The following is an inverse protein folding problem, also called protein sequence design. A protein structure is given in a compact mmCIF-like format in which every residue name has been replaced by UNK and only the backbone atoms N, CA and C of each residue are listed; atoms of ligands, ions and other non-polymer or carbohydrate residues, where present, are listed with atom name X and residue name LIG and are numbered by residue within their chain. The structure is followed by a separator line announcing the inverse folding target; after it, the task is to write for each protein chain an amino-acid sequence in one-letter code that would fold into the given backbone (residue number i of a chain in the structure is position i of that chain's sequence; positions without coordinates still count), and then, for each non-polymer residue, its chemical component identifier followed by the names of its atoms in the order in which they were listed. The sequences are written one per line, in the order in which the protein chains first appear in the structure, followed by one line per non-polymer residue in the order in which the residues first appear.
data_IF_326462270213
#
_entry.id   IF_326462270213
#
_cell.length_a   1.000
_cell.length_b   1.000
_cell.length_c   1.000
_cell.angle_alpha   90.00
_cell.angle_beta   90.00
_cell.angle_gamma   90.00
#
_symmetry.space_group_name_H-M   'P 1'
#
loop_
_entity.id
_entity.type
_entity.pdbx_description
1 polymer ?
#
# COMPACT_ATOMS: atom_id res chain seq x y z
N UNK A 1 9.74 -0.19 3.35
CA UNK A 1 10.32 -0.48 2.16
C UNK A 1 11.60 -0.98 2.06
N UNK A 2 12.63 -0.40 2.62
CA UNK A 2 13.78 -1.10 2.56
C UNK A 2 14.18 -2.63 3.16
N UNK A 3 13.18 -2.53 4.33
CA UNK A 3 13.63 -4.45 4.77
C UNK A 3 12.84 -5.02 3.56
N UNK A 4 11.74 -4.81 2.78
CA UNK A 4 10.81 -5.52 1.76
C UNK A 4 12.11 -5.90 0.49
N UNK A 5 12.21 -4.78 0.45
CA UNK A 5 13.46 -4.88 -0.96
C UNK A 5 14.99 -5.90 -0.89
N UNK A 6 15.37 -5.80 0.78
CA UNK A 6 16.06 -6.64 0.86
C UNK A 6 15.63 -8.21 1.08
N UNK A 7 14.21 -8.25 1.86
CA UNK A 7 13.93 -9.55 1.70
C UNK A 7 13.76 -10.56 0.30
N UNK A 8 13.23 -9.88 -0.60
CA UNK A 8 13.24 -9.99 -2.56
C UNK A 8 14.52 -10.79 -2.59
N UNK A 9 15.43 -9.78 -2.20
CA UNK A 9 16.87 -10.49 -2.32
C UNK A 9 17.80 -11.57 -1.79
N UNK A 10 16.44 -12.12 -0.93
CA UNK A 10 17.14 -13.84 -0.40
C UNK A 10 16.85 -14.67 -0.67
N UNK A 11 16.38 -14.81 -1.76
CA UNK A 11 16.12 -16.07 -2.80
C UNK A 11 17.45 -15.68 -3.77
N UNK A 12 17.71 -14.79 -4.47
CA UNK A 12 18.29 -14.79 -5.51
C UNK A 12 19.02 -13.12 -5.62
N UNK A 13 20.56 -13.16 -5.79
CA UNK A 13 20.45 -11.47 -6.58
C UNK A 13 19.80 -10.98 -7.44
N UNK A 14 19.32 -9.82 -7.44
CA UNK A 14 18.06 -9.80 -8.62
C UNK A 14 18.29 -7.88 -9.20
N UNK A 15 17.55 -7.26 -10.02
CA UNK A 15 17.61 -6.26 -10.44
C UNK A 15 16.37 -5.60 -9.99
N UNK A 16 16.56 -4.36 -9.69
CA UNK A 16 15.08 -3.64 -9.32
C UNK A 16 13.98 -3.48 -10.27
N UNK A 17 14.11 -3.58 -11.42
CA UNK A 17 12.89 -3.79 -12.54
C UNK A 17 12.11 -5.19 -11.40
N UNK A 18 13.08 -6.55 -11.74
CA UNK A 18 12.35 -7.71 -11.13
C UNK A 18 11.66 -7.39 -9.86
N UNK A 19 12.77 -7.13 -8.69
CA UNK A 19 11.80 -6.64 -7.33
C UNK A 19 10.77 -5.73 -7.44
N UNK A 20 10.81 -4.88 -8.26
CA UNK A 20 8.95 -3.91 -8.62
C UNK A 20 8.17 -4.96 -8.78
N UNK A 21 8.77 -5.62 -10.27
CA UNK A 21 7.66 -6.49 -10.39
C UNK A 21 7.14 -7.51 -9.96
N UNK A 22 7.63 -8.20 -9.26
CA UNK A 22 6.88 -9.16 -7.75
C UNK A 22 6.53 -8.32 -6.89
N UNK A 23 6.84 -7.22 -6.09
CA UNK A 23 6.20 -6.95 -5.34
C UNK A 23 4.77 -6.53 -5.63
N UNK A 24 5.11 -5.12 -7.01
CA UNK A 24 3.33 -4.64 -7.73
C UNK A 24 2.83 -5.92 -8.07
N UNK A 25 3.49 -7.10 -8.50
CA UNK A 25 1.96 -8.53 -8.74
C UNK A 25 1.20 -8.57 -6.92
N UNK A 26 2.24 -8.72 -6.12
CA UNK A 26 2.03 -9.37 -4.62
C UNK A 26 0.77 -8.23 -3.79
N UNK A 27 0.93 -7.11 -4.51
CA UNK A 27 0.40 -5.89 -3.63
C UNK A 27 -0.73 -5.54 -4.68
N UNK A 28 -0.91 -5.60 -5.54
CA UNK A 28 -1.82 -5.07 -6.74
C UNK A 28 -2.42 -3.42 -6.34
N UNK A 29 -3.35 -3.08 -5.88
CA UNK A 29 -3.40 -1.80 -5.77
C UNK A 29 -3.12 -0.99 -5.05
N UNK A 30 -2.34 -1.57 -4.09
CA UNK A 30 -1.78 -1.20 -2.95
C UNK A 30 0.24 -0.97 -3.80
N UNK A 31 0.88 -1.93 -4.82
CA UNK A 31 1.54 -2.18 -5.77
C UNK A 31 2.00 -0.74 -6.36
N UNK A 32 0.77 -0.04 -6.76
CA UNK A 32 0.64 0.89 -8.32
C UNK A 32 1.39 2.15 -7.56
N UNK A 33 1.08 2.35 -6.20
CA UNK A 33 2.16 3.63 -5.75
C UNK A 33 3.33 3.29 -5.22
N UNK A 34 4.38 2.17 -5.87
CA UNK A 34 5.24 1.99 -5.54
C UNK A 34 6.48 2.68 -7.29
N UNK A 35 6.71 3.62 -6.84
CA UNK A 35 7.52 4.28 -8.07
C UNK A 35 8.80 3.50 -8.20
N UNK A 36 9.28 3.34 -9.42
CA UNK A 36 10.50 2.50 -10.01
C UNK A 36 11.89 3.32 -9.40
N UNK A 37 11.33 4.47 -9.20
CA UNK A 37 12.84 5.44 -8.89
C UNK A 37 12.94 4.99 -7.59
N UNK A 38 11.80 4.88 -6.68
CA UNK A 38 11.58 4.41 -5.52
C UNK A 38 12.64 3.23 -4.59
N UNK A 39 12.58 2.62 -5.51
CA UNK A 39 13.41 0.72 -5.76
C UNK A 39 15.03 1.27 -6.34
N UNK A 40 15.53 1.97 -6.88
CA UNK A 40 16.36 2.40 -6.73
C UNK A 40 17.11 3.38 -6.17
N UNK A 41 16.46 4.14 -5.48
CA UNK A 41 17.26 4.74 -4.26
C UNK A 41 17.17 4.17 -3.13
N UNK A 42 16.26 3.04 -3.10
CA UNK A 42 16.53 2.57 -1.92
C UNK A 42 17.67 1.42 -2.10
N UNK A 43 17.50 0.78 -3.02
CA UNK A 43 18.84 0.02 -3.25
C UNK A 43 20.42 0.63 -3.46
N UNK A 44 20.62 1.87 -3.81
CA UNK A 44 21.86 2.73 -3.25
C UNK A 44 21.83 2.98 -2.07
N UNK A 45 20.49 3.12 -0.90
CA UNK A 45 21.14 3.75 -0.03
C UNK A 45 21.30 2.24 0.94
N UNK A 46 20.85 1.21 0.70
CA UNK A 46 20.55 -0.08 1.38
C UNK A 46 22.51 -0.37 0.97
N UNK A 47 22.87 -0.71 -0.33
CA UNK A 47 24.55 -0.03 -0.94
C UNK A 47 25.51 0.29 0.24
N UNK A 48 24.99 1.68 -0.05
CA UNK A 48 26.12 3.03 1.00
C UNK A 48 26.05 2.11 2.33
N UNK A 49 24.72 1.26 2.99
CA UNK A 49 24.63 0.88 4.35
C UNK A 49 25.40 -0.36 4.33
N UNK A 50 25.98 -0.89 3.33
CA UNK A 50 27.00 -2.49 3.43
C UNK A 50 25.62 -3.72 3.73
N UNK A 51 24.51 -3.38 3.31
CA UNK A 51 23.18 -4.19 3.59
C UNK A 51 23.27 -5.27 2.27
N UNK A 52 23.01 -4.31 0.86
CA UNK A 52 23.59 -5.01 -0.01
C UNK A 52 24.58 -4.70 -1.26
N UNK A 53 25.21 -5.78 -1.63
CA UNK A 53 26.54 -5.33 -3.10
C UNK A 53 25.92 -5.62 -4.10
N UNK A 54 26.98 -4.81 -5.16
CA UNK A 54 26.52 -5.07 -6.85
C UNK A 54 27.78 -5.81 -7.28
N UNK A 55 26.87 -6.97 -7.43
CA UNK A 55 27.65 -8.06 -8.01
C UNK A 55 27.77 -7.92 -9.69
N UNK A 56 26.92 -7.78 -10.62
CA UNK A 56 27.54 -7.42 -11.78
C UNK A 56 27.21 -6.62 -12.71
N UNK A 57 27.14 -5.80 -13.46
CA UNK A 57 26.32 -4.79 -14.36
C UNK A 57 26.02 -5.76 -15.77
N UNK A 58 24.76 -5.99 -15.71
CA UNK A 58 24.58 -6.67 -17.14
C UNK A 58 24.83 -5.76 -18.10
N UNK A 59 25.48 -5.47 -19.28
CA UNK A 59 25.68 -4.98 -20.51
C UNK A 59 24.21 -5.77 -21.59
N UNK A 60 23.24 -5.02 -21.60
CA UNK A 60 22.24 -6.00 -22.38
C UNK A 60 22.63 -6.04 -24.15
N UNK A 61 22.35 -6.86 -24.93
CA UNK A 61 22.81 -6.35 -26.77
C UNK A 61 21.74 -5.16 -26.87
N UNK A 62 20.60 -4.63 -26.20
CA UNK A 62 20.08 -3.33 -26.47
C UNK A 62 19.60 -3.20 -24.61
N UNK A 63 19.78 -1.65 -24.49
CA UNK A 63 19.08 -0.95 -23.59
C UNK A 63 20.15 -0.26 -22.35
N UNK A 64 19.92 0.38 -21.14
CA UNK A 64 20.59 0.88 -19.98
C UNK A 64 21.18 -0.37 -19.26
N UNK A 65 22.49 -0.41 -19.24
CA UNK A 65 22.91 -0.89 -18.33
C UNK A 65 21.77 -1.75 -16.97
N UNK A 66 22.08 -2.76 -16.48
CA UNK A 66 20.82 -3.23 -15.38
C UNK A 66 22.01 -3.42 -14.54
N UNK A 67 21.95 -3.15 -13.14
CA UNK A 67 22.55 -3.33 -11.94
C UNK A 67 21.96 -4.53 -11.24
N UNK A 68 23.08 -6.19 -11.13
CA UNK A 68 21.71 -6.88 -10.34
C UNK A 68 22.72 -6.42 -8.66
N UNK A 69 21.79 -6.66 -7.73
CA UNK A 69 22.33 -6.38 -6.25
C UNK A 69 21.88 -7.75 -5.83
N UNK A 70 22.76 -8.03 -4.63
CA UNK A 70 22.86 -9.54 -3.60
C UNK A 70 22.78 -9.28 -2.27
N UNK A 71 22.34 -9.95 -1.40
CA UNK A 71 22.10 -9.70 -0.14
C UNK A 71 23.58 -9.84 0.50
N UNK A 72 24.10 -9.06 1.25
CA UNK A 72 24.90 -9.37 2.38
C UNK A 72 24.49 -10.35 3.37
N UNK A 73 25.70 -10.71 4.13
CA UNK A 73 25.27 -11.26 6.11
C UNK A 73 24.49 -10.26 6.33
N UNK A 74 24.78 -9.29 6.80
CA UNK A 74 24.39 -8.13 7.66
C UNK A 74 22.97 -7.86 7.27
N UNK A 75 22.72 -8.02 5.71
CA UNK A 75 21.82 -7.39 5.09
C UNK A 75 20.19 -8.73 5.62
N UNK A 76 21.24 -10.17 5.47
CA UNK A 76 20.41 -11.56 5.65
C UNK A 76 19.46 -11.22 7.33
N UNK A 77 21.07 -10.70 8.64
CA UNK A 77 20.68 -10.47 9.88
C UNK A 77 19.39 -9.15 9.79
N UNK A 78 19.84 -8.24 9.23
CA UNK A 78 18.40 -7.14 9.15
C UNK A 78 17.04 -7.60 8.79
N UNK A 79 16.94 -8.54 7.50
CA UNK A 79 15.82 -9.00 7.26
C UNK A 79 15.13 -10.21 8.35
N UNK A 80 15.91 -10.86 8.81
CA UNK A 80 15.52 -11.81 10.14
C UNK A 80 14.48 -11.32 11.39
N UNK A 81 15.49 -10.25 11.31
CA UNK A 81 15.15 -9.30 12.78
C UNK A 81 14.07 -8.71 12.53
N UNK A 82 13.49 -7.85 11.53
CA UNK A 82 12.31 -7.42 10.87
C UNK A 82 11.45 -8.58 10.66
N UNK A 83 11.59 -9.53 10.08
CA UNK A 83 10.59 -10.58 10.41
C UNK A 83 9.82 -10.84 11.50
N UNK A 84 10.87 -10.70 12.41
CA UNK A 84 10.33 -11.05 13.77
C UNK A 84 9.97 -9.82 14.48
N UNK A 85 9.65 -8.35 13.69
CA UNK A 85 9.26 -7.91 14.36
C UNK A 85 7.48 -7.67 14.52
N UNK A 86 6.89 -7.41 15.01
CA UNK A 86 4.89 -7.06 15.21
C UNK A 86 4.80 -5.65 14.36
N UNK A 87 4.17 -6.04 13.26
CA UNK A 87 3.59 -4.79 12.56
C UNK A 87 2.60 -3.90 14.00
N UNK A 88 3.14 -2.55 14.21
CA UNK A 88 2.23 -1.74 15.06
C UNK A 88 1.22 -1.46 14.26
N UNK A 89 -0.24 -0.83 15.02
CA UNK A 89 -1.34 -0.19 14.24
C UNK A 89 -1.44 0.76 13.66
N UNK A 90 -1.92 0.55 12.56
CA UNK A 90 -1.70 1.34 10.91
C UNK A 90 -1.81 2.67 10.56
N UNK A 91 -1.13 3.51 10.58
CA UNK A 91 -0.77 4.43 10.35
C UNK A 91 -2.14 5.33 9.55
N UNK A 92 -2.08 4.75 8.71
CA UNK A 92 -3.26 5.33 7.64
C UNK A 92 -4.15 5.44 8.21
N UNK A 93 -5.34 4.03 9.00
CA UNK A 93 -6.17 3.91 9.73
C UNK A 93 -6.32 5.53 10.46
N UNK A 94 -5.68 5.59 11.55
CA UNK A 94 -5.37 6.70 12.40
C UNK A 94 -5.51 7.95 11.89
N UNK A 95 -4.76 8.21 10.23
CA UNK A 95 -5.05 9.50 9.49
C UNK A 95 -6.59 9.84 9.34
N UNK A 96 -7.19 8.77 8.60
CA UNK A 96 -8.44 8.90 8.13
C UNK A 96 -9.22 9.12 9.64
N UNK A 97 -9.41 8.70 10.64
CA UNK A 97 -10.26 9.14 11.49
C UNK A 97 -9.93 10.09 12.38
N UNK A 98 -8.40 11.10 12.26
CA UNK A 98 -8.13 12.47 12.38
C UNK A 98 -8.96 13.66 11.74
N UNK A 99 -8.45 12.92 10.28
CA UNK A 99 -9.50 13.70 9.15
C UNK A 99 -10.98 13.95 9.36
N UNK A 100 -11.74 12.64 9.74
CA UNK A 100 -13.46 12.95 10.21
C UNK A 100 -13.26 13.78 11.20
N UNK A 101 -12.67 13.25 12.52
CA UNK A 101 -12.52 14.42 13.65
C UNK A 101 -12.58 15.93 13.68
N UNK A 102 -11.50 16.29 12.57
CA UNK A 102 -11.03 17.55 12.34
C UNK A 102 -12.19 17.58 11.76
N UNK A 103 -12.83 17.79 10.56
CA UNK A 103 -13.62 18.27 9.38
C UNK A 103 -15.44 18.11 9.92
N UNK A 104 -15.77 17.20 11.50
CA UNK A 104 -16.79 17.48 12.19
C UNK A 104 -16.72 18.12 13.22
N UNK A 105 -15.62 18.73 13.74
CA UNK A 105 -15.46 19.64 14.74
C UNK A 105 -15.41 20.94 13.98
N UNK A 106 -14.72 21.26 13.24
CA UNK A 106 -14.43 22.68 12.31
C UNK A 106 -15.05 23.18 11.54
N UNK A 107 -16.57 22.20 11.23
CA UNK A 107 -17.15 22.61 10.09
C UNK A 107 -16.72 23.46 8.51
N UNK A 108 -15.33 23.32 8.63
CA UNK A 108 -14.91 23.41 7.23
C UNK A 108 -14.95 22.65 6.60
N UNK A 109 -15.11 21.71 6.31
CA UNK A 109 -15.84 20.25 5.38
C UNK A 109 -16.84 19.63 5.97
N UNK A 110 -17.42 19.09 5.05
CA UNK A 110 -18.80 18.56 5.21
C UNK A 110 -17.92 17.13 5.43
N UNK A 111 -18.12 16.47 6.66
CA UNK A 111 -17.48 14.94 7.12
C UNK A 111 -17.98 13.91 5.50
N UNK A 112 -19.58 14.05 5.06
CA UNK A 112 -20.19 13.18 4.36
C UNK A 112 -19.54 13.01 2.86
N UNK A 113 -19.09 14.64 2.33
CA UNK A 113 -18.49 14.82 1.67
C UNK A 113 -16.76 13.53 1.25
N UNK A 114 -16.55 13.94 2.71
CA UNK A 114 -15.09 13.01 2.96
C UNK A 114 -15.34 11.82 2.58
N UNK A 115 -16.25 11.20 3.48
CA UNK A 115 -16.99 9.58 3.44
C UNK A 115 -17.20 9.40 2.09
N UNK A 116 -17.27 10.07 1.21
CA UNK A 116 -17.89 9.89 -0.36
C UNK A 116 -16.68 9.89 -1.33
N UNK A 117 -15.98 10.63 -1.11
CA UNK A 117 -14.86 10.74 -1.84
C UNK A 117 -13.65 9.45 -1.47
N UNK A 118 -13.54 9.11 -0.26
CA UNK A 118 -13.08 8.19 0.15
C UNK A 118 -13.29 6.72 -0.32
N UNK A 119 -14.65 6.37 -0.17
CA UNK A 119 -15.84 5.22 -0.94
C UNK A 119 -15.55 5.35 -2.02
N UNK A 120 -15.51 6.27 -2.90
CA UNK A 120 -14.88 6.04 -4.44
C UNK A 120 -13.41 5.52 -4.47
N UNK A 121 -12.82 5.60 -3.96
CA UNK A 121 -11.10 5.81 -3.72
C UNK A 121 -11.35 3.90 -3.73
N UNK A 122 -12.43 3.48 -2.38
CA UNK A 122 -12.04 2.35 -1.90
C UNK A 122 -12.30 0.99 -2.45
N UNK A 123 -13.61 1.18 -3.81
CA UNK A 123 -14.49 0.82 -4.72
C UNK A 123 -13.26 0.73 -5.62
N UNK A 124 -12.99 1.09 -6.18
CA UNK A 124 -11.96 1.24 -7.39
C UNK A 124 -10.50 0.05 -6.83
N UNK A 125 -10.25 0.62 -5.86
CA UNK A 125 -8.99 -0.39 -5.63
C UNK A 125 -9.48 -1.59 -4.98
N UNK A 126 -10.85 -2.03 -4.44
CA UNK A 126 -11.16 -3.22 -4.03
C UNK A 126 -11.21 -3.95 -5.64
N UNK A 127 -12.30 -3.27 -6.46
CA UNK A 127 -11.96 -4.06 -8.23
C UNK A 127 -10.68 -4.59 -8.25
N UNK A 128 -9.94 -3.27 -8.23
CA UNK A 128 -8.24 -4.16 -8.87
C UNK A 128 -7.97 -5.40 -8.48
N UNK A 129 -8.33 -5.16 -6.56
CA UNK A 129 -7.66 -6.18 -5.88
C UNK A 129 -8.04 -7.14 -6.05
N UNK A 130 -9.79 -7.53 -5.96
CA UNK A 130 -10.25 -8.48 -6.89
C UNK A 130 -10.21 -9.04 -8.21
N UNK A 131 -10.32 -7.82 -9.23
CA UNK A 131 -9.28 -8.44 -10.58
C UNK A 131 -8.11 -9.14 -10.27
N UNK A 132 -7.30 -8.69 -9.53
CA UNK A 132 -5.46 -9.28 -9.23
C UNK A 132 -5.87 -10.46 -9.07
N UNK A 133 -6.40 -11.21 -7.75
CA UNK A 133 -6.51 -11.94 -6.98
C UNK A 133 -7.36 -13.23 -7.95
N UNK A 134 -7.86 -12.52 -9.09
CA UNK A 134 -8.74 -13.99 -9.96
C UNK A 134 -7.72 -14.31 -11.21
N UNK A 135 -6.75 -13.37 -11.14
CA UNK A 135 -6.04 -13.51 -12.42
C UNK A 135 -4.64 -14.29 -11.94
N UNK A 136 -4.49 -14.95 -10.18
CA UNK A 136 -4.20 -15.99 -10.02
C UNK A 136 -4.09 -16.91 -9.72
N UNK A 137 -3.64 -18.03 -9.44
CA UNK A 137 -4.34 -19.58 -8.60
C UNK A 137 -4.53 -19.41 -7.61
N UNK A 138 -6.04 -20.34 -7.12
CA UNK A 138 -6.33 -20.15 -6.14
C UNK A 138 -5.56 -20.68 -5.06
N UNK A 139 -4.25 -21.40 -4.97
CA UNK A 139 -3.09 -21.57 -3.94
C UNK A 139 -2.34 -20.59 -3.94
N UNK A 140 -1.95 -19.95 -4.67
CA UNK A 140 -0.95 -18.95 -5.05
C UNK A 140 -0.96 -17.86 -3.58
N UNK A 141 0.18 -17.41 -3.24
CA UNK A 141 0.98 -16.62 -2.20
C UNK A 141 0.02 -15.67 -2.64
N UNK A 142 0.30 -14.61 -3.72
CA UNK A 142 -0.15 -13.61 -4.31
C UNK A 142 -1.34 -13.50 -4.06
N UNK A 143 -2.27 -14.73 -4.42
CA UNK A 143 -3.58 -14.82 -4.37
C UNK A 143 -4.38 -14.23 -3.20
N UNK A 144 -3.45 -15.11 -2.05
CA UNK A 144 -3.91 -14.55 -0.89
C UNK A 144 -3.62 -13.59 -0.37
N UNK A 145 -2.81 -12.69 -0.28
CA UNK A 145 -2.06 -11.28 -0.23
C UNK A 145 -2.77 -10.68 -0.75
N UNK A 146 -3.84 -10.87 -2.00
CA UNK A 146 -4.52 -9.76 -2.71
C UNK A 146 -6.08 -10.00 -1.92
N UNK A 147 -6.47 -11.31 -1.82
CA UNK A 147 -7.46 -11.49 -0.85
C UNK A 147 -7.99 -10.97 0.46
N UNK A 148 -6.60 -10.64 1.16
CA UNK A 148 -6.40 -10.00 2.57
C UNK A 148 -6.06 -8.52 2.47
N UNK A 149 -5.99 -8.04 1.33
CA UNK A 149 -6.21 -6.40 0.98
C UNK A 149 -7.45 -6.34 0.71
N UNK A 150 -8.40 -7.31 -0.42
CA UNK A 150 -9.54 -7.33 -0.33
C UNK A 150 -10.58 -7.24 0.99
N UNK A 151 -10.56 -8.02 2.13
CA UNK A 151 -11.40 -8.17 3.00
C UNK A 151 -10.86 -6.71 3.96
N UNK A 152 -10.40 -6.05 3.50
CA UNK A 152 -9.71 -5.42 4.82
C UNK A 152 -10.07 -3.60 3.93
N UNK A 153 -10.07 -3.75 2.61
CA UNK A 153 -10.91 -2.86 1.72
C UNK A 153 -12.30 -2.80 1.95
N UNK A 154 -13.52 -3.99 2.17
CA UNK A 154 -14.56 -4.35 2.33
C UNK A 154 -14.49 -4.06 4.19
N UNK A 155 -13.84 -4.07 4.88
CA UNK A 155 -14.05 -3.77 6.11
C UNK A 155 -14.68 -1.92 6.44
N UNK A 156 -13.55 -1.84 5.82
CA UNK A 156 -13.57 0.10 5.72
C UNK A 156 -14.54 -0.07 4.80
N UNK A 157 -14.96 -0.32 3.85
CA UNK A 157 -16.24 0.28 3.24
C UNK A 157 -17.42 0.45 4.03
N UNK A 158 -17.69 -0.89 4.97
CA UNK A 158 -18.72 -1.70 5.86
C UNK A 158 -18.67 -0.54 6.93
N UNK A 159 -17.42 0.36 7.13
CA UNK A 159 -17.75 1.01 8.34
C UNK A 159 -17.96 2.82 8.19
N UNK A 160 -17.21 3.19 6.47
CA UNK A 160 -17.69 4.23 5.92
C UNK A 160 -19.00 4.21 5.48
N UNK A 161 -19.81 3.71 5.63
CA UNK A 161 -21.75 2.86 4.86
C UNK A 161 -22.20 3.47 6.83
N UNK A 162 -21.45 2.84 7.30
CA UNK A 162 -22.01 2.90 9.17
C UNK A 162 -21.85 4.89 9.36
N UNK A 163 -20.53 5.52 9.05
CA UNK A 163 -20.36 6.87 9.25
C UNK A 163 -21.57 7.84 8.03
N UNK A 164 -21.52 7.24 7.25
CA UNK A 164 -22.95 8.09 6.18
C UNK A 164 -24.26 7.86 6.72
N UNK A 165 -24.68 6.65 7.16
CA UNK A 165 -25.80 6.14 7.99
C UNK A 165 -26.23 7.54 9.46
N UNK A 166 -24.99 7.28 9.87
CA UNK A 166 -25.16 8.38 11.50
C UNK A 166 -24.76 9.92 10.98
N UNK A 167 -24.00 10.20 10.16
CA UNK A 167 -24.00 11.64 9.19
C UNK A 167 -25.03 12.27 8.77
N UNK A 168 -26.09 11.50 8.02
CA UNK A 168 -27.10 11.27 6.72
C UNK A 168 -28.70 11.76 7.28
N UNK A 169 -28.35 11.04 9.07
CA UNK A 169 -29.28 10.89 10.28
C UNK A 169 -29.49 12.54 10.96
N UNK A 170 -27.98 13.17 10.80
CA UNK A 170 -28.23 14.30 11.88
C UNK A 170 -28.07 15.91 11.12
N UNK A 171 -28.05 15.84 9.86
CA UNK A 171 -28.47 16.86 9.02
C UNK A 171 -30.34 16.93 8.94
N UNK A 172 -30.57 18.02 9.65
CA UNK A 172 -32.30 18.09 9.80
C UNK A 172 -32.50 18.12 8.36
N UNK A 173 -33.88 18.29 8.18
CA UNK A 173 -34.77 18.73 7.72
C UNK A 173 -35.23 20.34 8.02
N UNK A 174 -34.53 20.92 7.66
CA UNK A 174 -34.25 22.46 8.78
C UNK A 174 -34.74 23.59 8.07
N UNK A 175 -35.12 24.02 6.58
CA UNK A 175 -35.15 25.31 6.64
C UNK A 175 -36.87 25.62 6.23
N UNK A 176 -37.71 25.52 6.77
CA UNK A 176 -39.01 25.60 6.65
C UNK A 176 -39.90 26.14 8.17
N UNK A 177 -40.50 27.06 7.63
CA UNK A 177 -40.84 28.22 8.39
C UNK A 177 -39.94 29.77 8.24
N UNK A 178 -40.52 30.66 8.10
CA UNK A 178 -42.22 31.20 7.76
C UNK A 178 -41.73 31.79 8.85
N UNK A 179 -41.68 33.33 8.63
CA UNK A 179 -42.26 34.83 9.34
C UNK A 179 -41.54 35.78 7.87
N UNK A 180 -43.54 36.36 7.75
CA UNK A 180 -44.20 36.70 8.21
C UNK A 180 -44.99 37.84 8.00
#
# INVERSE_FOLDING_TARGET
MQDVVLALLVKEPSHGYDLRRRLAAALGPLGGTLNAGQIYVTLTRLEKAGLVVREREETPVRGPRRKVYALTAAGRERVAAWLAESPGPGAEVTAVHLKLVAAAESGLADPLALVDARRRELLRSLAEAQRAALAHDTDSEAGLLLEGIALRLQADLRWLEACRRTWSARTPRGRGGGDG
#
